data_IF_624936272074
#
_entry.id   IF_624936272074
#
_cell.length_a   1.000
_cell.length_b   1.000
_cell.length_c   1.000
_cell.angle_alpha   90.00
_cell.angle_beta   90.00
_cell.angle_gamma   90.00
#
_symmetry.space_group_name_H-M   'P 1'
#
loop_
_entity.id
_entity.type
_entity.pdbx_description
1 polymer ?
#
# COMPACT_ATOMS: atom_id res chain seq x y z
N UNK A 1 -64.61 -19.54 6.21
CA UNK A 1 -64.04 -19.57 5.62
C UNK A 1 -62.41 -19.99 6.14
N UNK A 2 -62.11 -20.96 7.28
CA UNK A 2 -60.84 -21.21 7.95
C UNK A 2 -59.49 -20.76 6.96
N UNK A 3 -58.68 -20.20 7.77
CA UNK A 3 -57.78 -20.26 8.02
C UNK A 3 -56.38 -20.04 9.02
N UNK A 4 -56.04 -21.42 9.36
CA UNK A 4 -55.45 -21.04 10.72
C UNK A 4 -53.80 -22.08 10.05
N UNK A 5 -52.72 -22.67 10.54
CA UNK A 5 -51.54 -22.53 10.63
C UNK A 5 -50.81 -22.38 9.67
N UNK A 6 -49.78 -21.58 10.72
CA UNK A 6 -48.08 -21.28 9.51
C UNK A 6 -47.39 -20.37 10.93
N UNK A 7 -47.69 -20.96 12.22
CA UNK A 7 -46.48 -20.96 13.26
C UNK A 7 -45.84 -21.56 14.02
N UNK A 8 -45.40 -22.74 13.52
CA UNK A 8 -44.30 -24.03 13.85
C UNK A 8 -43.62 -24.01 12.98
N UNK A 9 -43.06 -23.54 12.36
CA UNK A 9 -41.41 -23.59 10.84
C UNK A 9 -40.91 -22.54 11.77
N UNK A 10 -41.09 -21.83 12.70
CA UNK A 10 -39.82 -20.79 12.75
C UNK A 10 -39.11 -21.13 14.00
N UNK A 11 -39.48 -21.93 15.17
CA UNK A 11 -38.44 -22.22 16.32
C UNK A 11 -37.57 -23.38 15.31
N UNK A 12 -37.73 -24.19 14.76
CA UNK A 12 -36.68 -24.93 14.36
C UNK A 12 -35.46 -24.64 13.50
N UNK A 13 -35.62 -23.37 12.81
CA UNK A 13 -34.42 -22.77 12.36
C UNK A 13 -33.97 -21.81 13.36
N UNK A 14 -34.30 -21.79 14.37
CA UNK A 14 -33.65 -21.02 15.28
C UNK A 14 -32.71 -21.56 15.94
N UNK A 15 -32.81 -23.23 16.74
CA UNK A 15 -32.26 -24.09 17.22
C UNK A 15 -30.98 -24.81 16.39
N UNK A 16 -31.13 -24.83 14.70
CA UNK A 16 -30.00 -24.88 13.65
C UNK A 16 -28.86 -24.19 13.39
N UNK A 17 -29.53 -22.78 13.77
CA UNK A 17 -28.53 -21.78 13.62
C UNK A 17 -27.72 -21.27 15.20
N UNK A 18 -27.94 -21.84 15.82
CA UNK A 18 -27.47 -22.11 17.30
C UNK A 18 -26.93 -23.44 17.79
N UNK A 19 -26.59 -24.50 17.03
CA UNK A 19 -25.91 -25.82 16.73
C UNK A 19 -24.82 -25.29 16.14
N UNK A 20 -24.89 -24.94 14.84
CA UNK A 20 -24.18 -24.55 14.00
C UNK A 20 -23.28 -23.71 14.40
N UNK A 21 -23.50 -22.43 14.86
CA UNK A 21 -22.52 -21.41 15.72
C UNK A 21 -22.00 -22.16 17.04
N UNK A 22 -22.42 -22.66 17.92
CA UNK A 22 -21.50 -23.94 18.64
C UNK A 22 -20.49 -24.54 18.25
N UNK A 23 -20.70 -25.43 16.98
CA UNK A 23 -19.66 -26.49 16.08
C UNK A 23 -18.62 -25.16 15.89
N UNK A 24 -18.81 -23.88 15.39
CA UNK A 24 -18.10 -23.08 15.46
C UNK A 24 -16.95 -22.23 16.09
N UNK A 25 -17.72 -22.15 17.34
CA UNK A 25 -17.42 -21.36 19.12
C UNK A 25 -16.35 -22.83 18.90
N UNK A 26 -16.64 -24.28 19.04
CA UNK A 26 -16.35 -25.19 19.04
C UNK A 26 -14.59 -25.17 18.26
N UNK A 27 -14.75 -25.47 17.30
CA UNK A 27 -13.60 -25.31 16.35
C UNK A 27 -12.38 -24.06 16.41
N UNK A 28 -13.53 -23.27 17.33
CA UNK A 28 -12.08 -21.95 17.40
C UNK A 28 -11.83 -22.41 18.25
N UNK A 29 -12.24 -22.35 19.66
CA UNK A 29 -11.57 -22.81 20.77
C UNK A 29 -10.55 -24.35 20.38
N UNK A 30 -10.33 -24.94 19.85
CA UNK A 30 -9.30 -25.94 19.51
C UNK A 30 -8.37 -25.00 18.80
N UNK A 31 -8.63 -24.50 17.92
CA UNK A 31 -7.52 -23.50 17.34
C UNK A 31 -6.81 -22.21 17.75
N UNK A 32 -7.54 -22.07 18.91
CA UNK A 32 -6.79 -21.29 20.31
C UNK A 32 -6.07 -22.32 21.31
N UNK A 33 -5.96 -23.55 21.11
CA UNK A 33 -5.68 -24.16 22.12
C UNK A 33 -4.40 -24.81 21.40
N UNK A 34 -4.34 -24.71 20.31
CA UNK A 34 -3.40 -25.43 19.49
C UNK A 34 -2.33 -24.49 19.25
N UNK A 35 -2.39 -23.10 18.87
CA UNK A 35 -1.89 -21.79 18.45
C UNK A 35 -0.54 -21.92 19.72
N UNK A 36 -0.60 -21.45 20.54
CA UNK A 36 0.38 -21.62 21.77
C UNK A 36 1.45 -22.85 21.78
N UNK A 37 1.46 -23.74 21.04
CA UNK A 37 2.08 -24.81 21.26
C UNK A 37 3.31 -24.63 20.25
N UNK A 38 2.65 -24.45 18.69
CA UNK A 38 3.44 -23.94 17.56
C UNK A 38 4.22 -22.68 17.51
N UNK A 39 3.90 -22.07 18.52
CA UNK A 39 4.65 -20.36 18.58
C UNK A 39 5.93 -20.90 19.70
N UNK A 40 5.73 -21.79 20.30
CA UNK A 40 6.82 -22.14 21.77
C UNK A 40 7.46 -22.93 20.67
N UNK A 41 7.38 -23.67 19.91
CA UNK A 41 8.21 -25.02 19.10
C UNK A 41 9.25 -24.21 18.10
N UNK A 42 8.51 -22.73 17.68
CA UNK A 42 9.18 -22.05 16.35
C UNK A 42 10.03 -21.43 17.30
N UNK A 43 9.76 -20.52 18.51
CA UNK A 43 10.73 -19.68 19.20
C UNK A 43 11.84 -20.74 19.71
N UNK A 44 11.69 -22.09 20.13
CA UNK A 44 12.40 -22.94 20.77
C UNK A 44 14.11 -23.42 19.59
N UNK A 45 13.19 -23.54 18.37
CA UNK A 45 13.94 -23.49 17.20
C UNK A 45 15.09 -22.10 16.39
N UNK A 46 14.35 -21.33 16.81
CA UNK A 46 14.93 -20.16 16.51
C UNK A 46 16.70 -20.01 17.34
N UNK A 47 16.28 -20.26 18.85
CA UNK A 47 17.19 -19.80 19.80
C UNK A 47 18.45 -21.08 19.36
N UNK A 48 17.68 -22.45 18.80
CA UNK A 48 18.89 -23.32 18.26
C UNK A 48 19.59 -23.11 17.03
N UNK A 49 19.33 -22.53 16.00
CA UNK A 49 19.39 -21.64 14.80
C UNK A 49 20.46 -20.84 15.54
N UNK A 50 20.01 -19.68 16.02
CA UNK A 50 21.53 -18.76 16.38
C UNK A 50 22.55 -19.26 16.99
N UNK A 51 22.19 -20.49 18.48
CA UNK A 51 23.36 -21.26 18.55
C UNK A 51 24.27 -21.93 17.71
N UNK A 52 23.46 -22.48 16.98
CA UNK A 52 24.37 -22.72 16.12
C UNK A 52 25.20 -22.23 15.37
N UNK A 53 24.79 -20.97 14.90
CA UNK A 53 25.34 -19.71 13.90
C UNK A 53 26.83 -19.31 14.47
N UNK A 54 26.34 -19.12 16.31
CA UNK A 54 27.48 -18.60 17.22
C UNK A 54 28.37 -19.56 17.24
N UNK A 55 28.37 -20.90 17.27
CA UNK A 55 29.26 -22.20 17.46
C UNK A 55 29.91 -22.28 16.27
N UNK A 56 29.81 -21.89 14.99
CA UNK A 56 30.16 -22.04 13.46
C UNK A 56 31.60 -20.63 13.56
N UNK A 57 32.76 -21.34 13.26
CA UNK A 57 33.97 -20.31 13.22
C UNK A 57 33.47 -19.45 11.90
N UNK A 58 34.56 -18.34 11.81
CA UNK A 58 34.38 -17.27 10.94
C UNK A 58 34.89 -17.95 9.44
N UNK A 59 35.55 -18.68 8.61
CA UNK A 59 35.36 -19.51 7.77
C UNK A 59 34.35 -19.95 7.19
N UNK A 60 33.75 -21.11 7.85
CA UNK A 60 32.75 -22.22 7.74
C UNK A 60 31.28 -20.71 7.34
N UNK A 61 31.18 -19.67 8.29
CA UNK A 61 29.99 -18.84 8.23
C UNK A 61 30.10 -17.79 7.06
N UNK A 62 31.76 -16.81 6.49
CA UNK A 62 31.50 -16.97 4.60
C UNK A 62 31.45 -18.08 4.14
N UNK A 63 31.63 -18.78 4.34
CA UNK A 63 31.52 -20.07 3.55
C UNK A 63 30.12 -20.01 2.98
N UNK A 64 29.14 -20.36 4.52
CA UNK A 64 27.93 -20.61 4.02
C UNK A 64 27.07 -19.08 3.13
N UNK A 65 27.79 -18.08 3.49
CA UNK A 65 27.24 -16.78 2.84
C UNK A 65 27.45 -16.89 0.95
N UNK A 66 29.13 -17.26 1.00
CA UNK A 66 28.92 -17.58 -0.63
C UNK A 66 28.31 -18.04 -1.29
N UNK A 67 27.68 -19.46 -0.77
CA UNK A 67 27.05 -20.65 -1.35
C UNK A 67 25.69 -20.23 -1.38
N UNK A 68 25.26 -19.78 -0.51
CA UNK A 68 24.05 -18.53 -0.27
C UNK A 68 23.47 -17.54 -1.43
N UNK A 69 23.79 -17.03 -1.58
CA UNK A 69 24.52 -15.75 -2.77
C UNK A 69 24.66 -16.63 -4.30
N UNK A 70 25.40 -17.60 -4.56
CA UNK A 70 25.70 -17.98 -5.36
C UNK A 70 24.38 -18.84 -5.70
N UNK A 71 23.99 -19.84 -5.28
CA UNK A 71 22.87 -21.20 -5.75
C UNK A 71 21.56 -20.60 -4.94
N UNK A 72 20.77 -21.54 -6.04
CA UNK A 72 19.16 -21.48 -5.07
C UNK A 72 19.13 -21.87 -4.06
N UNK A 73 17.69 -21.77 -3.87
CA UNK A 73 17.34 -21.94 -2.34
C UNK A 73 17.40 -23.41 -1.97
N UNK A 74 16.98 -24.01 -3.36
CA UNK A 74 16.89 -25.70 -3.03
C UNK A 74 18.57 -26.83 -3.42
N UNK A 75 19.44 -25.68 -4.22
CA UNK A 75 20.70 -26.52 -4.16
C UNK A 75 21.35 -25.42 -3.06
N UNK A 76 21.28 -24.49 -2.11
CA UNK A 76 22.03 -24.25 -0.71
C UNK A 76 21.05 -25.26 0.42
N UNK A 77 19.91 -25.44 -0.05
CA UNK A 77 19.35 -26.69 0.91
C UNK A 77 20.14 -28.00 0.85
N UNK A 78 20.96 -28.53 -0.39
CA UNK A 78 20.96 -29.75 -0.61
C UNK A 78 22.81 -29.26 -0.50
N UNK A 79 23.09 -28.55 -0.30
CA UNK A 79 24.63 -28.90 -0.09
C UNK A 79 25.03 -28.41 1.56
N UNK A 80 23.95 -27.58 2.32
CA UNK A 80 24.18 -27.83 3.71
C UNK A 80 23.70 -28.35 4.52
N UNK A 81 22.67 -29.93 4.23
CA UNK A 81 22.61 -30.80 4.52
C UNK A 81 23.83 -32.02 4.46
N UNK A 82 24.29 -31.85 3.01
CA UNK A 82 25.65 -32.71 2.76
C UNK A 82 26.76 -31.98 3.63
N UNK A 83 27.08 -30.65 3.96
CA UNK A 83 28.05 -30.38 4.94
C UNK A 83 27.93 -30.59 6.00
N UNK A 84 26.98 -30.70 6.68
CA UNK A 84 27.01 -30.38 7.72
C UNK A 84 26.16 -31.51 8.85
N UNK A 85 25.54 -32.59 7.93
CA UNK A 85 25.32 -33.78 8.20
C UNK A 85 24.20 -34.34 9.11
N UNK A 86 24.19 -33.76 10.47
CA UNK A 86 23.19 -33.85 11.55
C UNK A 86 23.37 -32.97 12.38
N UNK A 87 23.97 -31.72 12.10
CA UNK A 87 23.60 -30.72 12.97
C UNK A 87 23.02 -29.14 11.89
N UNK A 88 22.01 -29.39 10.88
CA UNK A 88 21.41 -28.58 10.21
C UNK A 88 20.17 -28.14 11.45
N UNK A 89 19.78 -27.08 12.04
CA UNK A 89 18.98 -26.58 13.01
C UNK A 89 17.90 -27.21 12.04
N UNK A 90 16.62 -27.43 12.52
CA UNK A 90 15.30 -27.89 11.23
C UNK A 90 14.78 -26.56 10.69
N UNK A 91 15.23 -25.37 11.60
CA UNK A 91 14.63 -24.09 11.23
C UNK A 91 15.94 -23.70 9.84
N UNK A 92 16.93 -23.85 9.74
CA UNK A 92 17.69 -23.34 8.35
C UNK A 92 16.93 -23.50 7.34
N UNK A 93 16.41 -25.00 7.59
CA UNK A 93 15.03 -25.85 7.02
C UNK A 93 13.73 -24.73 6.54
N UNK A 94 13.54 -24.35 7.69
CA UNK A 94 12.21 -23.77 7.75
C UNK A 94 12.32 -22.39 7.83
N UNK A 95 12.88 -21.40 8.11
CA UNK A 95 13.19 -20.41 7.59
C UNK A 95 13.51 -19.88 6.59
N UNK A 96 13.54 -20.45 5.42
CA UNK A 96 13.75 -20.32 4.14
C UNK A 96 11.89 -20.28 3.60
N UNK A 97 11.11 -21.20 4.18
CA UNK A 97 10.01 -21.09 3.23
C UNK A 97 8.81 -20.63 4.08
N UNK A 98 8.72 -19.85 5.04
CA UNK A 98 7.98 -18.72 5.58
C UNK A 98 8.00 -18.13 6.07
N UNK A 99 7.89 -16.58 5.52
CA UNK A 99 7.70 -15.23 6.57
C UNK A 99 9.06 -14.86 7.09
N UNK A 100 10.51 -15.51 6.77
CA UNK A 100 11.56 -14.79 7.34
C UNK A 100 12.27 -14.90 6.24
N UNK A 101 13.30 -13.66 6.18
CA UNK A 101 14.53 -13.50 4.95
C UNK A 101 15.54 -13.72 5.91
N UNK A 102 16.55 -14.08 5.74
CA UNK A 102 17.58 -14.33 6.66
C UNK A 102 18.57 -13.38 5.57
N UNK A 103 18.83 -11.92 6.28
CA UNK A 103 20.02 -10.75 6.13
C UNK A 103 21.61 -11.78 6.23
N UNK A 104 22.42 -12.14 5.83
CA UNK A 104 23.55 -11.42 6.19
C UNK A 104 24.35 -10.73 5.90
N UNK A 105 24.67 -9.95 7.12
CA UNK A 105 25.70 -8.59 6.75
C UNK A 105 27.27 -8.98 7.41
N UNK A 106 27.88 -8.24 6.59
CA UNK A 106 29.53 -8.19 6.87
C UNK A 106 29.83 -6.63 7.53
N UNK A 107 29.95 -6.39 8.78
CA UNK A 107 30.42 -5.64 9.39
C UNK A 107 32.13 -5.42 9.60
N UNK A 108 32.56 -4.17 9.41
CA UNK A 108 33.90 -4.10 9.73
C UNK A 108 33.52 -3.23 11.32
N UNK A 109 34.03 -3.60 12.06
CA UNK A 109 34.17 -2.80 13.63
C UNK A 109 35.36 -2.20 13.68
N UNK A 110 35.78 -0.82 12.71
CA UNK A 110 36.73 -0.28 13.83
C UNK A 110 36.58 0.09 15.72
N UNK A 111 37.27 -1.08 16.09
CA UNK A 111 37.38 -1.10 17.29
C UNK A 111 38.40 0.67 17.75
N UNK A 112 37.63 1.49 18.09
CA UNK A 112 37.85 2.81 19.17
C UNK A 112 38.75 2.70 19.82
N UNK A 113 40.09 2.26 19.36
CA UNK A 113 41.14 1.82 20.28
C UNK A 113 41.93 2.88 21.12
N UNK A 114 41.28 3.33 22.17
CA UNK A 114 41.96 4.53 22.95
C UNK A 114 43.47 4.08 23.17
N UNK A 115 44.52 4.65 22.23
CA UNK A 115 45.90 4.78 22.21
C UNK A 115 46.93 4.19 23.38
N UNK A 116 47.27 2.90 23.24
CA UNK A 116 48.46 2.59 23.51
C UNK A 116 49.62 2.13 22.91
N UNK A 117 50.48 2.86 22.52
CA UNK A 117 51.59 2.86 20.97
C UNK A 117 52.38 1.27 20.63
N UNK A 118 52.33 0.92 21.36
CA UNK A 118 53.78 0.39 20.92
C UNK A 118 53.20 -1.36 20.35
N UNK A 119 52.23 -1.97 20.04
CA UNK A 119 51.85 -3.10 19.63
C UNK A 119 50.70 -3.25 18.65
N UNK A 120 50.96 -2.48 17.23
CA UNK A 120 50.19 -2.68 16.26
C UNK A 120 50.07 -3.91 15.76
N UNK A 121 49.26 -4.95 16.06
CA UNK A 121 49.11 -5.97 15.14
C UNK A 121 47.20 -5.82 14.42
N UNK A 122 47.59 -5.66 13.60
CA UNK A 122 46.05 -5.17 12.44
C UNK A 122 44.84 -6.01 12.87
N UNK A 123 44.83 -6.32 13.81
CA UNK A 123 43.13 -7.14 14.08
C UNK A 123 42.16 -6.37 13.62
N UNK A 124 41.95 -6.77 12.34
CA UNK A 124 40.40 -6.25 11.54
C UNK A 124 39.39 -7.53 11.92
N UNK A 125 38.95 -7.19 12.92
CA UNK A 125 37.95 -8.25 13.50
C UNK A 125 36.30 -8.46 12.71
N UNK A 126 36.35 -9.00 11.49
CA UNK A 126 35.36 -8.69 10.81
C UNK A 126 34.23 -9.85 11.46
N UNK A 127 33.06 -9.33 11.88
CA UNK A 127 31.73 -9.68 12.44
C UNK A 127 30.32 -10.08 11.22
N UNK A 128 30.20 -11.56 11.53
CA UNK A 128 29.43 -11.60 10.47
C UNK A 128 27.76 -11.95 11.26
N UNK A 129 26.82 -11.29 10.75
CA UNK A 129 25.57 -10.99 11.60
C UNK A 129 24.57 -11.85 10.98
N UNK A 130 23.65 -12.64 11.53
CA UNK A 130 22.66 -12.79 10.86
C UNK A 130 21.35 -12.80 11.18
N UNK A 131 20.48 -11.65 10.62
CA UNK A 131 19.70 -11.02 11.07
C UNK A 131 18.35 -11.68 10.14
N UNK A 132 17.58 -11.91 10.77
CA UNK A 132 15.79 -12.62 10.66
C UNK A 132 14.93 -11.53 10.78
N UNK A 133 14.60 -11.33 9.54
CA UNK A 133 13.41 -10.47 9.39
C UNK A 133 12.19 -10.74 8.90
N UNK A 134 10.84 -10.47 9.21
CA UNK A 134 9.49 -10.75 9.02
C UNK A 134 9.47 -10.19 7.66
N UNK A 135 8.86 -10.61 6.84
CA UNK A 135 8.19 -10.17 5.73
C UNK A 135 6.69 -9.31 6.17
N UNK A 136 6.55 -8.30 5.85
CA UNK A 136 5.12 -8.23 5.37
C UNK A 136 5.29 -6.98 4.16
N UNK A 137 3.57 -7.06 3.41
CA UNK A 137 3.08 -6.49 2.93
C UNK A 137 2.48 -4.98 2.75
N UNK A 138 2.77 -3.87 2.33
CA UNK A 138 1.91 -2.54 2.09
C UNK A 138 1.77 -2.25 1.37
N UNK A 139 0.22 -2.28 0.96
CA UNK A 139 -0.46 -1.64 -0.03
C UNK A 139 -0.40 -0.05 0.48
N UNK A 140 0.01 0.61 -0.53
CA UNK A 140 -0.25 2.06 -1.08
C UNK A 140 -1.13 2.42 -1.65
N UNK A 141 -2.04 2.04 -2.32
CA UNK A 141 -3.57 2.23 -2.74
C UNK A 141 -3.95 1.12 -3.23
N UNK A 142 -5.19 1.30 -3.91
CA UNK A 142 -6.20 -0.08 -4.84
C UNK A 142 -5.32 -1.16 -5.93
N UNK A 143 -4.03 -0.41 -6.19
CA UNK A 143 -3.62 -1.17 -7.32
C UNK A 143 -2.01 -1.52 -6.77
N UNK A 144 -1.06 -1.35 -5.83
CA UNK A 144 0.06 -1.23 -5.61
C UNK A 144 0.41 -1.95 -4.13
N UNK A 145 1.35 -2.73 -4.22
CA UNK A 145 1.65 -3.11 -2.93
C UNK A 145 3.54 -3.68 -2.34
N UNK A 146 3.89 -3.38 -2.08
CA UNK A 146 5.36 -3.29 -1.87
C UNK A 146 5.72 -4.55 -0.76
N UNK A 147 6.84 -5.19 -0.53
CA UNK A 147 7.23 -5.96 0.23
C UNK A 147 8.45 -5.15 1.30
N UNK A 148 8.02 -5.26 2.56
CA UNK A 148 8.86 -4.84 3.78
C UNK A 148 9.40 -6.21 4.36
N UNK A 149 10.83 -5.57 4.94
CA UNK A 149 11.27 -6.48 5.65
C UNK A 149 11.61 -5.76 7.55
N UNK A 150 11.01 -6.12 8.75
CA UNK A 150 11.06 -5.92 9.67
C UNK A 150 12.06 -6.64 10.91
N UNK A 151 12.95 -6.13 10.75
CA UNK A 151 14.07 -7.19 11.92
C UNK A 151 13.77 -6.85 13.60
N UNK A 152 12.44 -6.10 13.62
CA UNK A 152 12.24 -6.18 15.06
C UNK A 152 10.19 -6.03 14.59
N UNK A 153 9.54 -6.21 15.37
CA UNK A 153 8.36 -6.00 15.11
C UNK A 153 7.74 -5.05 15.94
N UNK A 154 8.09 -3.67 15.92
CA UNK A 154 7.75 -2.69 16.38
C UNK A 154 7.03 -1.70 15.59
N UNK A 155 6.00 -0.75 15.93
CA UNK A 155 5.56 0.03 15.33
C UNK A 155 6.12 1.22 14.32
N UNK A 156 7.99 1.78 15.26
CA UNK A 156 8.22 2.29 15.00
C UNK A 156 9.55 1.77 13.64
N UNK A 157 10.11 0.72 14.07
CA UNK A 157 10.35 0.22 12.34
C UNK A 157 9.24 -0.32 11.17
N UNK A 158 8.16 -0.70 11.25
CA UNK A 158 7.39 -0.55 10.87
C UNK A 158 6.94 1.09 10.23
N UNK A 159 6.73 2.08 10.45
CA UNK A 159 6.80 3.65 10.18
C UNK A 159 8.12 3.77 9.41
N UNK A 160 9.10 3.35 9.60
CA UNK A 160 10.68 3.64 8.81
C UNK A 160 10.66 3.11 7.36
N UNK A 161 9.84 1.43 7.97
CA UNK A 161 10.36 0.61 6.33
C UNK A 161 8.74 1.11 5.32
N UNK A 162 7.62 1.57 5.84
CA UNK A 162 6.70 2.23 5.10
C UNK A 162 7.44 3.75 4.36
N UNK A 163 7.78 4.58 4.55
CA UNK A 163 8.43 5.56 4.68
C UNK A 163 9.39 5.12 3.72
N UNK A 164 10.72 4.47 3.49
CA UNK A 164 11.15 3.76 2.68
C UNK A 164 10.27 3.91 1.52
N UNK A 165 9.61 3.06 1.47
CA UNK A 165 9.42 2.67 -0.37
C UNK A 165 8.12 3.88 -0.23
N UNK A 166 8.06 4.84 0.28
CA UNK A 166 6.68 5.66 -0.18
C UNK A 166 7.65 6.21 -1.29
N UNK A 167 7.54 7.02 -2.79
CA UNK A 167 7.93 8.07 -3.12
C UNK A 167 8.73 9.34 -2.68
N UNK A 168 8.65 10.08 -2.99
CA UNK A 168 9.53 11.46 -2.32
C UNK A 168 8.08 12.67 -2.62
N UNK A 169 7.58 11.83 -3.92
CA UNK A 169 6.17 13.03 -4.23
C UNK A 169 4.88 12.70 -3.64
N UNK A 170 4.97 11.59 -3.04
CA UNK A 170 3.93 11.29 -2.30
C UNK A 170 3.82 11.47 -0.83
N UNK A 171 5.39 11.79 0.07
CA UNK A 171 5.35 12.44 1.10
C UNK A 171 5.68 13.92 0.72
N UNK A 172 5.71 14.58 0.17
CA UNK A 172 6.23 16.18 -0.07
C UNK A 172 4.15 16.34 -0.25
N UNK A 173 3.79 15.59 -1.03
CA UNK A 173 1.93 15.87 -1.45
C UNK A 173 1.67 16.07 -0.08
N UNK A 174 1.40 14.67 0.90
CA UNK A 174 0.97 14.12 2.28
C UNK A 174 1.49 15.90 3.03
N UNK A 175 2.94 16.29 3.42
CA UNK A 175 3.15 17.12 4.09
C UNK A 175 2.33 18.36 3.47
N UNK A 176 2.17 19.34 2.25
CA UNK A 176 1.78 20.19 1.72
C UNK A 176 -0.08 19.96 2.39
N UNK A 177 -0.37 18.49 1.55
CA UNK A 177 -2.14 18.49 2.58
C UNK A 177 -2.24 18.26 3.40
N UNK A 178 -1.52 18.21 4.28
CA UNK A 178 -1.68 17.82 5.85
C UNK A 178 -2.42 16.78 6.18
N UNK A 179 -1.98 15.60 5.11
CA UNK A 179 -2.85 14.42 5.61
C UNK A 179 -1.74 13.64 6.86
N UNK A 180 -2.76 12.95 8.11
CA UNK A 180 -2.32 12.24 8.92
C UNK A 180 -2.35 10.59 8.11
N UNK A 181 -0.91 9.96 8.08
CA UNK A 181 -0.70 8.60 7.99
C UNK A 181 -1.42 7.47 8.77
N UNK A 182 -2.16 6.96 8.08
CA UNK A 182 -3.23 5.60 9.01
C UNK A 182 -2.16 4.59 8.62
N UNK A 183 -2.12 3.36 9.17
CA UNK A 183 -1.71 2.37 9.09
C UNK A 183 -2.89 1.08 9.19
N UNK A 184 -3.57 0.45 8.91
CA UNK A 184 -4.38 -0.77 9.05
C UNK A 184 -4.07 -1.84 8.32
N UNK A 185 -3.80 -2.38 9.86
CA UNK A 185 -4.16 -4.33 9.64
C UNK A 185 -5.74 -4.57 9.20
N UNK A 186 -4.98 -5.15 8.14
CA UNK A 186 -6.21 -6.16 6.99
C UNK A 186 -6.87 -7.05 7.35
N UNK A 187 -6.22 -7.77 8.30
CA UNK A 187 -7.00 -9.28 8.80
C UNK A 187 -7.69 -8.97 9.59
N UNK A 188 -7.78 -7.39 10.17
CA UNK A 188 -9.05 -7.20 11.54
C UNK A 188 -9.36 -5.86 11.24
N UNK A 189 -8.91 -5.38 9.92
CA UNK A 189 -9.37 -3.90 9.34
C UNK A 189 -9.24 -2.78 10.72
N UNK A 190 -8.00 -3.28 11.40
CA UNK A 190 -8.12 -2.45 12.81
C UNK A 190 -6.31 -1.62 12.73
N UNK A 191 -6.82 -0.22 12.80
CA UNK A 191 -5.69 0.96 13.10
C UNK A 191 -4.37 0.03 13.68
N UNK A 192 -3.01 0.77 12.95
CA UNK A 192 -2.40 -0.09 14.24
C UNK A 192 -1.42 0.97 14.91
N UNK A 193 -1.27 1.21 16.00
CA UNK A 193 -0.57 1.97 16.67
C UNK A 193 0.65 1.93 17.88
N UNK A 194 0.43 0.80 17.99
CA UNK A 194 1.38 0.16 19.04
C UNK A 194 2.27 -1.10 18.68
N UNK A 195 3.02 -1.62 19.37
CA UNK A 195 3.84 -2.70 18.90
C UNK A 195 3.32 -3.84 18.91
N UNK A 196 2.22 -3.85 20.16
CA UNK A 196 1.40 -5.01 19.70
C UNK A 196 0.13 -5.60 19.03
N UNK A 197 0.07 -4.41 18.25
CA UNK A 197 -0.81 -4.20 17.17
C UNK A 197 -0.14 -4.59 16.05
N UNK A 198 1.36 -4.61 15.88
CA UNK A 198 2.51 -5.04 15.02
C UNK A 198 2.70 -6.73 14.81
N UNK A 199 2.83 -6.81 16.46
CA UNK A 199 3.23 -8.28 16.76
C UNK A 199 1.99 -9.31 16.43
N UNK A 200 0.31 -8.37 16.63
CA UNK A 200 -0.57 -9.22 16.58
C UNK A 200 -1.11 -9.87 15.12
N UNK A 201 -0.65 -8.61 14.49
CA UNK A 201 -0.89 -8.89 12.63
C UNK A 201 -0.15 -10.54 12.04
N UNK A 202 1.17 -9.82 12.60
CA UNK A 202 1.81 -11.51 12.33
C UNK A 202 1.86 -12.13 13.01
N UNK A 203 0.57 -12.50 14.05
CA UNK A 203 0.37 -13.65 14.92
C UNK A 203 -1.17 -14.22 14.25
N UNK A 204 -1.65 -13.66 13.44
CA UNK A 204 -2.79 -13.77 12.82
C UNK A 204 -2.47 -14.06 11.18
N UNK A 205 -1.90 -13.51 10.83
CA UNK A 205 -1.82 -13.55 9.30
C UNK A 205 -0.37 -14.63 8.58
N UNK A 206 -0.25 -15.42 8.00
CA UNK A 206 0.78 -16.09 6.93
C UNK A 206 1.29 -15.11 6.26
N UNK A 207 0.29 -14.27 5.91
CA UNK A 207 0.98 -12.90 5.02
C UNK A 207 0.51 -11.73 5.59
N UNK A 208 0.97 -10.96 6.61
CA UNK A 208 0.82 -10.07 6.79
C UNK A 208 0.80 -8.16 5.75
N UNK A 209 -0.55 -8.06 5.82
CA UNK A 209 -0.63 -6.77 5.29
C UNK A 209 -1.14 -6.00 5.99
N UNK A 210 -0.45 -4.61 5.54
CA UNK A 210 -0.74 -3.31 6.07
C UNK A 210 -1.09 -2.54 4.89
N UNK A 211 -2.40 -1.89 4.95
CA UNK A 211 -2.71 -0.60 4.19
C UNK A 211 -2.86 0.43 4.71
N UNK A 212 -2.36 1.42 3.91
CA UNK A 212 -2.30 3.16 3.65
C UNK A 212 -3.29 3.41 3.51
N UNK A 213 -3.94 4.27 4.84
CA UNK A 213 -5.17 5.30 4.91
C UNK A 213 -4.70 6.49 4.54
N UNK A 214 -5.10 7.50 4.32
CA UNK A 214 -4.66 9.09 4.68
C UNK A 214 -6.22 9.56 4.63
N UNK A 215 -5.91 10.71 5.97
CA UNK A 215 -6.71 11.24 6.93
C UNK A 215 -6.74 12.61 7.12
N UNK A 216 -7.43 13.63 6.54
CA UNK A 216 -6.90 15.11 6.88
C UNK A 216 -6.52 15.10 8.66
N UNK A 217 -5.29 15.89 8.63
CA UNK A 217 -5.07 16.45 10.21
C UNK A 217 -6.03 17.53 10.19
N UNK A 218 -7.21 16.99 11.00
CA UNK A 218 -7.89 18.52 11.88
C UNK A 218 -7.33 19.31 12.33
N UNK A 219 -5.85 19.10 12.70
CA UNK A 219 -5.04 19.84 14.20
C UNK A 219 -4.08 20.86 13.20
N UNK A 220 -4.11 20.60 12.19
CA UNK A 220 -3.27 21.64 11.14
C UNK A 220 -4.35 22.85 10.83
N UNK A 221 -4.88 24.23 11.41
CA UNK A 221 -5.25 25.01 11.45
C UNK A 221 -6.69 25.28 11.68
N UNK A 222 -7.09 25.78 12.80
CA UNK A 222 -8.23 26.48 12.98
C UNK A 222 -9.09 27.30 11.84
N UNK A 223 -8.22 27.97 10.88
CA UNK A 223 -9.02 28.45 9.73
C UNK A 223 -8.73 28.20 8.18
N UNK A 224 -8.74 27.02 8.15
CA UNK A 224 -8.62 26.14 7.12
C UNK A 224 -9.60 24.77 6.80
N UNK A 225 -11.22 25.36 6.80
CA UNK A 225 -11.85 23.99 7.00
C UNK A 225 -11.47 23.50 5.62
N UNK A 226 -10.89 22.43 5.20
CA UNK A 226 -11.16 21.58 4.29
C UNK A 226 -12.28 21.26 3.90
N UNK A 227 -13.29 22.19 3.07
CA UNK A 227 -14.28 21.85 2.33
C UNK A 227 -14.32 20.98 1.37
N UNK A 228 -14.62 19.63 2.51
CA UNK A 228 -15.48 18.57 1.43
C UNK A 228 -16.55 19.04 0.42
N UNK A 229 -16.16 18.60 -0.93
CA UNK A 229 -17.15 18.93 -2.05
C UNK A 229 -17.77 17.55 -1.96
N UNK A 230 -19.31 18.07 -2.05
CA UNK A 230 -20.27 17.15 -2.02
C UNK A 230 -21.14 16.82 -3.20
N UNK A 231 -21.12 18.22 -3.83
CA UNK A 231 -22.06 18.13 -5.12
C UNK A 231 -21.25 19.03 -6.09
N UNK A 232 -20.29 18.70 -6.70
CA UNK A 232 -19.85 19.31 -7.57
C UNK A 232 -20.22 19.46 -9.11
N UNK A 233 -20.21 20.35 -9.97
CA UNK A 233 -20.20 20.73 -11.20
C UNK A 233 -19.04 20.32 -11.75
N UNK A 234 -18.59 19.60 -12.98
CA UNK A 234 -17.86 18.79 -13.39
C UNK A 234 -17.79 19.45 -14.82
N UNK A 235 -17.29 20.02 -15.65
CA UNK A 235 -17.31 20.80 -16.83
C UNK A 235 -15.60 21.00 -17.57
N UNK A 236 -16.18 19.67 -18.58
CA UNK A 236 -14.83 19.89 -19.67
C UNK A 236 -14.79 19.98 -20.79
N UNK A 237 -13.86 20.87 -21.27
CA UNK A 237 -13.50 21.17 -22.84
C UNK A 237 -12.49 20.26 -23.17
N UNK A 238 -12.74 19.55 -24.19
CA UNK A 238 -11.89 18.90 -24.59
C UNK A 238 -11.39 19.54 -26.33
N UNK A 239 -10.42 19.77 -26.77
CA UNK A 239 -10.23 19.65 -28.22
C UNK A 239 -9.41 19.23 -28.99
N UNK A 240 -9.71 17.68 -29.68
CA UNK A 240 -9.42 16.58 -30.72
C UNK A 240 -9.23 17.09 -32.02
N UNK A 241 -9.39 18.13 -32.43
CA UNK A 241 -10.05 18.45 -33.75
C UNK A 241 -9.13 19.75 -34.09
N UNK A 242 -8.14 19.71 -34.37
CA UNK A 242 -7.88 21.13 -35.16
C UNK A 242 -7.69 21.86 -37.11
N UNK A 243 -8.37 22.93 -37.69
CA UNK A 243 -8.23 23.00 -39.12
C UNK A 243 -6.94 22.82 -39.57
N UNK A 244 -5.76 23.74 -39.20
CA UNK A 244 -4.26 23.90 -39.83
C UNK A 244 -3.52 22.60 -38.74
N UNK A 245 -3.83 21.09 -39.28
CA UNK A 245 -3.18 20.11 -37.95
C UNK A 245 -1.92 20.22 -38.69
N UNK A 246 -1.13 21.24 -39.39
CA UNK A 246 0.29 21.31 -39.57
C UNK A 246 1.11 22.22 -38.56
N UNK A 247 0.55 23.26 -37.88
CA UNK A 247 0.67 23.62 -36.54
C UNK A 247 0.06 23.35 -35.54
N UNK A 248 -1.03 23.05 -35.29
CA UNK A 248 -1.51 22.23 -34.17
C UNK A 248 -1.99 20.96 -34.37
N UNK A 249 -1.34 20.14 -34.04
CA UNK A 249 -1.84 18.42 -34.44
C UNK A 249 -2.72 17.83 -33.64
N UNK A 250 -3.59 17.20 -34.74
CA UNK A 250 -4.49 16.41 -33.61
C UNK A 250 -4.15 15.71 -32.52
N UNK A 251 -5.17 15.77 -31.42
CA UNK A 251 -4.86 15.20 -30.25
C UNK A 251 -5.91 14.17 -30.14
N UNK A 252 -6.16 12.79 -30.39
CA UNK A 252 -7.03 12.28 -30.54
C UNK A 252 -7.27 11.39 -29.46
N UNK A 253 -6.25 11.09 -28.52
CA UNK A 253 -6.40 10.82 -26.95
C UNK A 253 -7.42 11.27 -26.03
N UNK A 254 -7.76 12.49 -26.32
CA UNK A 254 -8.44 13.47 -25.72
C UNK A 254 -9.84 12.77 -25.73
N UNK A 255 -10.26 12.68 -26.81
CA UNK A 255 -11.92 12.29 -27.25
C UNK A 255 -11.87 10.70 -26.52
N UNK A 256 -10.75 9.65 -27.30
CA UNK A 256 -10.68 8.19 -26.75
C UNK A 256 -10.34 7.68 -25.14
N UNK A 257 -9.38 8.92 -25.04
CA UNK A 257 -9.37 8.30 -23.15
C UNK A 257 -9.15 9.43 -22.25
N UNK A 258 -9.75 10.52 -22.60
CA UNK A 258 -9.03 11.61 -21.43
C UNK A 258 -10.76 11.68 -21.04
N UNK A 259 -11.87 11.85 -22.12
CA UNK A 259 -13.20 12.06 -21.74
C UNK A 259 -13.51 10.86 -20.81
N UNK A 260 -13.64 10.12 -21.46
CA UNK A 260 -13.54 8.61 -20.73
C UNK A 260 -12.92 8.25 -19.21
N UNK A 261 -12.14 8.32 -19.46
CA UNK A 261 -11.20 8.46 -18.22
C UNK A 261 -12.01 9.60 -16.96
N UNK A 262 -11.98 10.57 -17.08
CA UNK A 262 -12.58 11.89 -16.49
C UNK A 262 -14.05 11.55 -16.10
N UNK A 263 -14.39 11.34 -16.93
CA UNK A 263 -16.28 10.83 -17.01
C UNK A 263 -15.81 9.56 -15.91
N UNK A 264 -15.33 8.69 -15.61
CA UNK A 264 -15.73 7.80 -15.18
C UNK A 264 -15.29 8.23 -13.86
N UNK A 265 -14.42 9.02 -13.69
CA UNK A 265 -13.79 9.19 -11.95
C UNK A 265 -14.81 10.16 -11.57
N UNK A 266 -15.36 11.57 -12.24
CA UNK A 266 -15.96 12.49 -11.56
C UNK A 266 -16.98 12.22 -11.92
N UNK A 267 -17.95 11.48 -12.74
CA UNK A 267 -19.34 11.01 -12.80
C UNK A 267 -19.76 9.97 -11.82
N UNK A 268 -19.29 8.87 -12.18
CA UNK A 268 -19.28 7.13 -11.27
C UNK A 268 -18.60 7.06 -10.09
N UNK A 269 -17.36 7.39 -10.14
CA UNK A 269 -16.55 6.93 -8.29
C UNK A 269 -16.65 8.11 -7.78
N UNK A 270 -16.97 9.43 -7.90
CA UNK A 270 -17.46 10.66 -6.88
C UNK A 270 -18.43 11.02 -7.38
N UNK A 271 -19.04 10.85 -8.16
CA UNK A 271 -20.85 10.89 -8.46
C UNK A 271 -21.10 12.28 -8.32
N UNK A 272 -20.17 13.15 -9.26
CA UNK A 272 -20.70 14.77 -9.44
C UNK A 272 -21.36 14.71 -11.06
N UNK A 273 -21.51 15.97 -10.66
CA UNK A 273 -22.62 15.89 -11.88
C UNK A 273 -21.04 16.45 -13.32
N UNK A 274 -21.25 15.68 -14.28
CA UNK A 274 -20.56 16.03 -15.42
C UNK A 274 -20.85 16.02 -16.72
N UNK A 275 -20.23 17.57 -17.22
CA UNK A 275 -20.79 17.89 -18.48
C UNK A 275 -19.69 17.95 -19.72
N UNK A 276 -19.54 17.91 -21.21
CA UNK A 276 -18.40 17.88 -21.75
C UNK A 276 -19.18 18.52 -23.29
N UNK A 277 -18.16 18.86 -24.10
CA UNK A 277 -18.39 19.06 -24.95
C UNK A 277 -18.69 18.22 -26.10
N UNK A 278 -19.78 18.16 -27.08
CA UNK A 278 -20.25 17.04 -27.81
C UNK A 278 -19.03 16.83 -29.35
N UNK A 279 -18.85 17.38 -29.85
CA UNK A 279 -17.63 17.74 -30.89
C UNK A 279 -16.74 18.18 -30.57
N UNK A 280 -15.86 17.35 -31.29
CA UNK A 280 -13.92 17.32 -31.32
C UNK A 280 -13.77 18.35 -31.44
N UNK A 281 -14.20 19.31 -32.25
CA UNK A 281 -13.86 20.81 -32.84
C UNK A 281 -14.71 21.36 -31.70
N UNK A 282 -14.04 23.05 -31.78
CA UNK A 282 -14.41 24.02 -30.70
C UNK A 282 -13.80 25.13 -31.21
N UNK A 283 -14.63 26.32 -31.57
CA UNK A 283 -13.92 27.80 -32.25
C UNK A 283 -14.04 28.13 -30.78
N UNK A 284 -13.12 29.59 -30.70
CA UNK A 284 -13.43 30.63 -29.80
C UNK A 284 -15.09 30.75 -29.43
N UNK A 285 -15.66 31.47 -30.51
CA UNK A 285 -17.12 31.31 -30.45
C UNK A 285 -17.98 30.35 -29.46
N UNK A 286 -17.71 29.24 -30.42
CA UNK A 286 -18.06 27.69 -29.56
C UNK A 286 -17.93 27.69 -28.11
N UNK A 287 -16.98 27.80 -27.40
CA UNK A 287 -16.52 27.77 -26.41
C UNK A 287 -17.34 28.88 -25.48
N UNK A 288 -17.72 29.95 -25.60
CA UNK A 288 -18.40 30.91 -25.43
C UNK A 288 -19.93 30.52 -25.10
N UNK A 289 -20.39 29.97 -26.24
CA UNK A 289 -21.93 29.63 -26.36
C UNK A 289 -22.00 28.44 -25.98
N UNK A 290 -20.97 27.81 -25.63
CA UNK A 290 -21.21 26.51 -24.44
C UNK A 290 -21.49 26.27 -23.37
N UNK A 291 -20.39 27.51 -22.78
CA UNK A 291 -20.36 28.15 -21.18
C UNK A 291 -21.52 28.87 -21.27
N UNK A 292 -22.70 29.45 -22.07
CA UNK A 292 -23.48 30.60 -22.17
C UNK A 292 -24.83 29.32 -22.30
N UNK A 293 -24.97 28.60 -23.01
CA UNK A 293 -25.62 27.02 -23.03
C UNK A 293 -25.97 26.55 -21.45
N UNK A 294 -24.49 26.38 -20.93
CA UNK A 294 -24.08 25.72 -19.63
C UNK A 294 -24.88 26.57 -18.21
N UNK A 295 -24.69 27.92 -18.63
CA UNK A 295 -25.12 28.45 -17.34
C UNK A 295 -26.27 28.73 -17.33
N UNK A 296 -27.01 28.56 -18.49
CA UNK A 296 -28.59 28.97 -18.46
C UNK A 296 -29.34 27.91 -18.15
N UNK A 297 -28.55 26.17 -18.68
CA UNK A 297 -29.35 24.54 -18.77
C UNK A 297 -29.20 24.57 -17.28
N UNK A 298 -28.31 25.02 -16.57
CA UNK A 298 -27.88 24.50 -15.13
C UNK A 298 -28.37 25.19 -14.47
N UNK A 299 -28.79 26.58 -14.93
CA UNK A 299 -29.23 28.00 -13.80
C UNK A 299 -28.22 28.75 -12.79
N UNK A 300 -27.59 28.26 -13.47
CA UNK A 300 -25.97 28.49 -12.23
C UNK A 300 -25.89 30.01 -11.70
N UNK A 301 -26.37 30.62 -12.47
CA UNK A 301 -26.80 32.20 -11.82
C UNK A 301 -27.38 32.45 -10.51
N UNK A 302 -28.52 31.06 -10.67
CA UNK A 302 -29.16 30.69 -9.33
C UNK A 302 -28.54 29.57 -8.23
N UNK A 303 -27.60 28.80 -8.48
CA UNK A 303 -27.57 27.58 -8.55
C UNK A 303 -28.57 26.84 -7.84
N UNK A 304 -29.59 26.80 -8.84
CA UNK A 304 -30.74 25.80 -8.14
C UNK A 304 -30.27 24.68 -7.60
N UNK A 305 -29.50 23.67 -8.67
CA UNK A 305 -28.69 22.07 -8.27
C UNK A 305 -27.90 22.04 -6.72
N UNK A 306 -27.75 23.23 -5.87
CA UNK A 306 -26.82 23.72 -5.08
C UNK A 306 -25.57 23.02 -5.01
N UNK A 307 -25.19 23.44 -6.25
CA UNK A 307 -23.38 22.90 -5.95
C UNK A 307 -22.87 23.64 -5.56
N UNK A 308 -21.75 22.86 -4.33
CA UNK A 308 -20.48 23.85 -3.43
C UNK A 308 -19.19 23.84 -4.62
N UNK A 309 -19.20 23.50 -5.55
CA UNK A 309 -17.72 23.87 -6.67
C UNK A 309 -18.30 23.14 -7.52
N UNK A 310 -17.46 24.29 -8.94
CA UNK A 310 -17.63 24.91 -10.08
C UNK A 310 -15.90 23.95 -10.56
N UNK A 311 -15.74 22.66 -11.12
CA UNK A 311 -14.38 22.16 -11.35
C UNK A 311 -14.29 22.26 -13.28
N UNK A 312 -13.54 23.29 -13.77
CA UNK A 312 -13.32 23.45 -14.96
C UNK A 312 -12.21 22.45 -15.83
N UNK A 313 -12.07 21.75 -16.40
CA UNK A 313 -10.91 21.10 -17.25
C UNK A 313 -10.74 21.42 -18.70
N UNK A 314 -10.13 22.10 -19.26
CA UNK A 314 -9.16 22.33 -20.16
C UNK A 314 -8.45 21.42 -20.86
N UNK A 315 -8.60 20.53 -21.99
CA UNK A 315 -7.71 19.36 -22.66
C UNK A 315 -7.76 20.03 -23.84
N UNK A 316 -6.29 20.94 -24.15
CA UNK A 316 -6.23 21.50 -25.61
C UNK A 316 -4.94 22.03 -25.80
N UNK A 317 -4.19 22.30 -26.65
CA UNK A 317 -3.34 22.90 -27.12
C UNK A 317 -3.30 24.32 -26.36
N UNK A 318 -2.07 24.86 -26.20
CA UNK A 318 -1.47 25.89 -25.16
C UNK A 318 -0.95 26.51 -25.98
N UNK A 319 -0.81 28.34 -26.11
CA UNK A 319 0.67 29.29 -26.55
C UNK A 319 0.81 30.12 -25.97
N UNK A 320 2.09 30.72 -25.38
CA UNK A 320 2.69 31.78 -24.82
C UNK A 320 1.75 32.29 -24.25
N UNK A 321 1.69 32.76 -22.85
CA UNK A 321 0.77 33.91 -22.47
C UNK A 321 -0.30 32.99 -22.07
N UNK A 322 -0.67 31.80 -21.47
CA UNK A 322 -1.94 30.75 -20.94
C UNK A 322 -2.77 31.17 -21.41
N UNK A 323 -2.69 30.70 -22.83
CA UNK A 323 -3.37 30.97 -23.80
C UNK A 323 -4.31 29.64 -24.16
N UNK A 324 -5.43 29.25 -24.39
CA UNK A 324 -6.35 27.70 -25.14
C UNK A 324 -6.50 28.44 -26.18
N UNK A 325 -5.97 27.10 -27.09
CA UNK A 325 -6.00 27.03 -28.55
C UNK A 325 -7.17 26.31 -28.83
N UNK A 326 -8.18 27.16 -29.97
CA UNK A 326 -9.07 26.79 -30.33
C UNK A 326 -9.41 26.09 -31.84
N UNK A 327 -10.12 25.24 -31.84
CA UNK A 327 -9.98 24.00 -33.34
C UNK A 327 -9.92 25.00 -34.52
N UNK A 328 -9.68 26.84 -34.68
CA UNK A 328 -9.58 27.07 -35.42
C UNK A 328 -8.20 27.94 -35.68
N UNK A 329 -7.60 27.32 -34.50
CA UNK A 329 -5.86 27.95 -34.45
C UNK A 329 -5.71 28.89 -33.45
N UNK A 330 -6.64 29.87 -33.13
CA UNK A 330 -6.87 30.87 -32.76
C UNK A 330 -6.59 30.72 -30.77
N UNK A 331 -5.97 32.03 -30.59
CA UNK A 331 -6.57 31.91 -28.65
C UNK A 331 -7.56 32.86 -28.13
#
# INVERSE_FOLDING_TARGET
>A
LKFGANYLLIENIDYIFKKDKMKELESQNKAQKEMPKIEEEKHEKIEECLKWWKELNDKDKLEIMEIFEKQSKEQFMTWLKSKYKTVVPSMVLFGLDYTHSFHFSVSNRDEDKQEDEDKKEDDTRVLYSLHISKMAHVQLDSTATKCIYLSQLTHSELCDKICKVLDRSTLEMMAKMQFLMQIIGTDRAKLIETDEDVIQTFKTSKQPLFQLSWKPSLSANLNTTVRVVRNALVVMIGISEYADNSRWSNLPNIEEKDIVNFKNLFEKELNYDFVHNQEARMTKEGVKDFFSNLMLSRELHKNSMNYDALIVILCAHGDKGDVLISSDGKG
#
